data_IF_976834530733
#
_entry.id   IF_976834530733
#
_cell.length_a   1.000
_cell.length_b   1.000
_cell.length_c   1.000
_cell.angle_alpha   90.00
_cell.angle_beta   90.00
_cell.angle_gamma   90.00
#
_symmetry.space_group_name_H-M   'P 1'
#
loop_
_entity.id
_entity.type
_entity.pdbx_description
1 polymer ?
#
# COMPACT_ATOMS: atom_id res chain seq x y z
N UNK A 1 -34.39 -11.24 -11.53
CA UNK A 1 -33.11 -10.88 -11.11
C UNK A 1 -32.47 -10.72 -12.58
N UNK A 2 -31.64 -9.37 -12.27
CA UNK A 2 -30.91 -8.93 -13.15
C UNK A 2 -29.41 -8.69 -12.90
N UNK A 3 -28.44 -9.00 -13.75
CA UNK A 3 -27.08 -8.81 -13.43
C UNK A 3 -25.91 -7.78 -14.50
N UNK A 4 -25.38 -7.19 -13.24
CA UNK A 4 -24.39 -5.94 -13.95
C UNK A 4 -23.09 -6.08 -13.48
N UNK A 5 -21.85 -6.23 -14.68
CA UNK A 5 -20.68 -5.41 -14.24
C UNK A 5 -20.56 -4.65 -13.72
N UNK A 6 -19.99 -3.93 -12.59
CA UNK A 6 -19.88 -3.29 -11.99
C UNK A 6 -18.57 -2.82 -11.52
N UNK A 7 -18.03 -0.86 -11.46
CA UNK A 7 -17.14 -0.35 -10.63
C UNK A 7 -16.04 -0.43 -11.78
N UNK A 8 -14.21 -1.41 -10.65
CA UNK A 8 -13.39 -1.11 -11.13
C UNK A 8 -12.92 -1.69 -12.78
N UNK A 9 -14.40 -2.88 -13.07
CA UNK A 9 -13.98 -3.46 -14.47
C UNK A 9 -14.47 -2.90 -15.18
N UNK A 10 -15.66 -2.21 -15.32
CA UNK A 10 -16.41 -1.42 -16.39
C UNK A 10 -15.24 -0.26 -16.53
N UNK A 11 -15.07 0.77 -15.56
CA UNK A 11 -13.97 1.67 -15.54
C UNK A 11 -12.89 1.16 -16.77
N UNK A 12 -12.22 -0.08 -15.80
CA UNK A 12 -10.78 0.12 -16.97
C UNK A 12 -11.31 -0.85 -18.25
N UNK A 13 -12.19 -1.18 -18.84
CA UNK A 13 -12.24 -1.66 -20.21
C UNK A 13 -12.73 -0.64 -20.67
N UNK A 14 -13.80 0.55 -20.26
CA UNK A 14 -13.50 1.60 -20.60
C UNK A 14 -12.32 2.45 -21.07
N UNK A 15 -11.66 2.08 -20.64
CA UNK A 15 -10.08 2.57 -20.65
C UNK A 15 -9.44 1.82 -21.66
N UNK A 16 -9.75 0.73 -22.01
CA UNK A 16 -8.87 -0.40 -22.74
C UNK A 16 -7.36 -0.76 -21.10
N UNK A 17 -7.88 -0.83 -20.46
CA UNK A 17 -6.64 -1.76 -19.57
C UNK A 17 -7.40 -2.75 -19.10
N UNK A 18 -6.52 -3.95 -19.41
CA UNK A 18 -7.32 -5.56 -18.90
C UNK A 18 -7.43 -5.64 -17.52
N UNK A 19 -8.56 -6.06 -17.27
CA UNK A 19 -9.10 -5.70 -15.38
C UNK A 19 -9.37 -7.40 -15.34
N UNK A 20 -8.53 -7.98 -14.39
CA UNK A 20 -7.95 -9.51 -13.58
C UNK A 20 -9.58 -9.44 -13.06
N UNK A 21 -10.19 -8.73 -11.86
CA UNK A 21 -11.18 -8.55 -11.22
C UNK A 21 -12.61 -7.87 -11.83
N UNK A 22 -13.55 -9.40 -11.46
CA UNK A 22 -14.70 -8.75 -12.04
C UNK A 22 -15.64 -8.53 -10.38
N UNK A 23 -16.65 -7.50 -10.52
CA UNK A 23 -17.14 -7.45 -9.70
C UNK A 23 -18.88 -7.41 -10.27
N UNK A 24 -19.91 -8.15 -9.59
CA UNK A 24 -21.14 -8.20 -10.63
C UNK A 24 -22.12 -7.47 -9.24
N UNK A 25 -23.20 -7.26 -9.81
CA UNK A 25 -24.31 -6.49 -9.15
C UNK A 25 -25.16 -7.40 -9.48
N UNK A 26 -26.28 -7.99 -8.49
CA UNK A 26 -27.72 -8.48 -8.80
C UNK A 26 -28.72 -7.41 -8.16
N UNK A 27 -29.53 -7.19 -9.22
CA UNK A 27 -30.88 -6.52 -8.71
C UNK A 27 -31.96 -7.12 -8.60
N UNK A 28 -33.46 -7.34 -8.44
CA UNK A 28 -34.53 -7.75 -8.11
C UNK A 28 -34.10 -9.62 -8.19
N UNK A 29 -33.51 -9.91 -6.80
CA UNK A 29 -32.89 -11.38 -6.38
C UNK A 29 -32.76 -11.06 -5.04
N UNK A 30 -32.93 -12.40 -3.99
CA UNK A 30 -33.09 -12.66 -2.57
C UNK A 30 -31.64 -12.97 -2.23
N UNK A 31 -31.91 -13.87 -1.10
CA UNK A 31 -30.79 -14.29 -0.90
C UNK A 31 -31.18 -15.75 -1.06
N UNK A 32 -32.53 -16.42 -0.89
CA UNK A 32 -32.78 -17.90 -1.19
C UNK A 32 -32.99 -17.18 -2.46
N UNK A 33 -33.10 -16.86 -3.37
CA UNK A 33 -32.69 -17.32 -5.23
C UNK A 33 -31.78 -17.50 -5.60
N UNK A 34 -30.18 -16.64 -5.08
CA UNK A 34 -28.80 -16.72 -5.28
C UNK A 34 -28.61 -18.36 -4.83
N UNK A 35 -28.82 -18.35 -3.37
CA UNK A 35 -28.77 -20.07 -3.11
C UNK A 35 -29.09 -21.21 -4.00
N UNK A 36 -30.53 -20.78 -4.04
CA UNK A 36 -31.28 -22.03 -5.26
C UNK A 36 -30.90 -21.97 -5.93
N UNK A 37 -29.96 -21.54 -7.16
CA UNK A 37 -29.59 -21.02 -8.25
C UNK A 37 -27.41 -21.49 -8.24
N UNK A 38 -27.71 -22.00 -6.89
CA UNK A 38 -25.95 -22.57 -6.92
C UNK A 38 -24.94 -21.65 -5.99
N UNK A 39 -25.46 -20.29 -6.20
CA UNK A 39 -24.45 -19.55 -5.38
C UNK A 39 -23.82 -19.70 -4.37
N UNK A 40 -22.42 -20.01 -3.50
CA UNK A 40 -22.23 -19.80 -2.43
C UNK A 40 -22.10 -18.58 -1.81
N UNK A 41 -22.77 -18.33 -0.46
CA UNK A 41 -22.35 -17.13 0.03
C UNK A 41 -21.18 -17.05 0.42
N UNK A 42 -20.54 -15.85 0.95
CA UNK A 42 -19.04 -15.86 1.99
C UNK A 42 -18.81 -14.57 2.15
N UNK A 43 -18.32 -14.75 3.99
CA UNK A 43 -18.47 -13.47 4.44
C UNK A 43 -19.50 -13.68 5.74
N UNK A 44 -18.87 -12.66 6.90
CA UNK A 44 -20.14 -13.03 8.18
C UNK A 44 -21.03 -11.77 7.70
N UNK A 45 -20.53 -10.32 7.29
CA UNK A 45 -21.23 -9.29 7.27
C UNK A 45 -21.50 -8.55 6.10
N UNK A 46 -21.30 -9.43 5.39
CA UNK A 46 -21.12 -8.68 3.93
C UNK A 46 -21.96 -9.59 2.87
N UNK A 47 -23.16 -9.56 1.95
CA UNK A 47 -23.78 -11.19 1.53
C UNK A 47 -23.12 -10.68 -0.23
N UNK A 48 -21.72 -11.52 -0.08
CA UNK A 48 -20.70 -11.53 -1.46
C UNK A 48 -21.30 -13.17 -1.50
N UNK A 49 -21.45 -13.34 -2.48
CA UNK A 49 -21.94 -14.82 -3.42
C UNK A 49 -20.88 -14.94 -4.56
N UNK A 50 -20.24 -16.52 -4.29
CA UNK A 50 -19.17 -16.81 -4.89
C UNK A 50 -20.48 -17.31 -6.15
N UNK A 51 -20.07 -17.36 -7.57
CA UNK A 51 -20.00 -18.21 -9.10
C UNK A 51 -19.67 -19.34 -8.78
N UNK A 52 -20.74 -20.35 -8.87
CA UNK A 52 -20.27 -21.84 -8.81
C UNK A 52 -19.40 -22.25 -9.68
N UNK A 53 -19.10 -22.00 -10.96
CA UNK A 53 -18.50 -22.13 -12.17
C UNK A 53 -16.96 -21.32 -12.24
N UNK A 54 -17.33 -19.93 -12.42
CA UNK A 54 -16.78 -18.50 -12.61
C UNK A 54 -15.83 -18.36 -11.79
N UNK A 55 -16.25 -18.88 -10.47
CA UNK A 55 -15.46 -18.51 -9.11
C UNK A 55 -15.75 -16.89 -8.72
N UNK A 56 -16.07 -16.00 -9.66
CA UNK A 56 -16.22 -14.84 -9.53
C UNK A 56 -17.36 -14.18 -8.48
N UNK A 57 -16.79 -12.67 -8.11
CA UNK A 57 -17.56 -12.19 -7.39
C UNK A 57 -19.02 -11.73 -7.29
N UNK A 58 -20.27 -11.85 -6.62
CA UNK A 58 -21.86 -11.54 -6.93
C UNK A 58 -21.89 -10.76 -5.46
N UNK A 59 -22.88 -9.35 -5.70
CA UNK A 59 -23.36 -9.11 -4.31
C UNK A 59 -24.70 -8.36 -4.96
N UNK A 60 -25.76 -8.42 -3.86
CA UNK A 60 -27.44 -8.37 -4.13
C UNK A 60 -26.70 -6.64 -3.93
N UNK A 61 -27.22 -6.07 -4.73
CA UNK A 61 -27.94 -4.49 -4.83
C UNK A 61 -28.44 -4.43 -3.05
N UNK A 62 -27.93 -3.05 -2.33
CA UNK A 62 -27.80 -2.73 -0.90
C UNK A 62 -27.97 -1.42 -1.24
N UNK A 63 -28.54 -0.41 0.07
CA UNK A 63 -28.53 0.66 0.43
C UNK A 63 -26.98 0.31 1.78
N UNK A 64 -26.83 1.28 2.19
CA UNK A 64 -25.52 1.33 3.03
C UNK A 64 -26.23 2.56 4.04
N UNK A 65 -26.53 2.04 5.60
CA UNK A 65 -26.67 3.16 6.09
C UNK A 65 -25.69 3.09 6.94
N UNK A 66 -25.13 3.99 7.92
CA UNK A 66 -23.92 4.70 8.95
C UNK A 66 -24.99 4.32 10.26
N UNK A 67 -24.77 3.67 11.11
CA UNK A 67 -25.91 3.38 12.36
C UNK A 67 -24.49 3.97 13.98
N UNK A 68 -23.57 4.41 13.63
CA UNK A 68 -22.27 4.56 14.91
C UNK A 68 -20.92 5.02 14.13
N UNK A 69 -20.55 5.34 15.22
CA UNK A 69 -19.07 6.20 14.24
C UNK A 69 -18.18 4.55 13.74
N UNK A 70 -17.23 4.74 12.88
CA UNK A 70 -16.31 3.56 12.50
C UNK A 70 -17.17 2.52 11.47
N UNK A 71 -16.52 2.16 10.77
CA UNK A 71 -16.54 1.25 9.84
C UNK A 71 -17.59 -0.66 10.17
N UNK A 72 -17.20 -0.32 11.92
CA UNK A 72 -18.51 -1.75 11.79
C UNK A 72 -19.82 -1.44 12.22
N UNK A 73 -20.22 -0.08 12.54
CA UNK A 73 -21.46 0.52 12.47
C UNK A 73 -22.29 0.95 10.95
N UNK A 74 -22.15 -0.30 10.27
CA UNK A 74 -23.62 -0.24 9.13
C UNK A 74 -24.06 -1.10 9.36
N UNK A 75 -25.37 -0.61 8.98
CA UNK A 75 -26.57 -1.64 8.50
C UNK A 75 -27.05 -1.66 6.98
N UNK A 76 -26.96 -3.45 6.19
CA UNK A 76 -26.77 -2.98 4.85
C UNK A 76 -28.30 -3.41 4.52
N UNK A 77 -28.74 -2.82 4.17
CA UNK A 77 -30.60 -3.17 3.20
C UNK A 77 -30.43 -4.07 2.13
N UNK A 78 -30.53 -4.95 2.39
CA UNK A 78 -30.32 -5.87 0.83
C UNK A 78 -31.42 -6.70 0.50
N UNK A 79 -32.76 -5.34 -0.02
CA UNK A 79 -34.26 -6.15 -0.14
C UNK A 79 -33.93 -5.90 -1.93
N UNK A 80 -34.94 -6.81 -2.07
CA UNK A 80 -34.52 -6.88 -3.33
C UNK A 80 -35.29 -5.73 -4.34
N UNK A 81 -35.76 -4.85 -3.83
CA UNK A 81 -36.72 -3.52 -4.15
C UNK A 81 -35.72 -1.97 -4.55
N UNK A 82 -34.13 -2.79 -3.97
CA UNK A 82 -32.95 -1.92 -3.74
C UNK A 82 -32.82 -1.95 -5.51
N UNK A 83 -32.66 -0.93 -5.96
CA UNK A 83 -32.06 -0.47 -7.31
C UNK A 83 -31.17 -0.37 -7.61
N UNK A 84 -30.67 -0.41 -8.84
CA UNK A 84 -29.01 -0.53 -9.65
C UNK A 84 -28.60 0.85 -9.07
N UNK A 85 -29.32 2.19 -9.32
CA UNK A 85 -29.10 3.13 -9.21
C UNK A 85 -28.78 3.66 -7.57
N UNK A 86 -29.46 2.82 -7.03
CA UNK A 86 -29.53 3.42 -5.42
C UNK A 86 -27.76 2.04 -4.92
N UNK A 87 -27.69 1.14 -5.47
CA UNK A 87 -26.09 0.81 -5.01
C UNK A 87 -24.97 1.75 -5.76
N UNK A 88 -25.07 1.92 -7.23
CA UNK A 88 -24.51 2.82 -7.30
C UNK A 88 -24.12 4.22 -7.05
N UNK A 89 -25.43 4.88 -6.30
CA UNK A 89 -25.20 6.01 -5.36
C UNK A 89 -24.17 5.88 -4.22
N UNK A 90 -24.50 4.57 -3.46
CA UNK A 90 -23.24 4.70 -2.32
C UNK A 90 -21.51 4.56 -2.89
N UNK A 91 -21.24 4.16 -4.06
CA UNK A 91 -19.71 3.88 -4.61
C UNK A 91 -18.93 5.28 -4.53
N UNK A 92 -17.52 5.06 -4.18
CA UNK A 92 -16.92 6.20 -3.97
C UNK A 92 -17.01 6.86 -5.29
N UNK A 93 -16.60 7.15 -6.40
CA UNK A 93 -16.13 7.68 -7.27
C UNK A 93 -17.21 7.31 -8.72
N UNK A 94 -17.53 8.66 -9.04
CA UNK A 94 -18.35 8.19 -10.19
C UNK A 94 -18.37 7.63 -11.29
N UNK A 95 -16.87 7.28 -11.56
CA UNK A 95 -16.09 6.34 -12.82
C UNK A 95 -15.75 4.56 -12.53
N UNK A 96 -16.63 4.67 -11.04
CA UNK A 96 -16.21 3.77 -10.30
C UNK A 96 -17.82 2.73 -10.38
N UNK A 97 -18.36 3.95 -10.38
CA UNK A 97 -20.04 3.88 -10.15
C UNK A 97 -21.19 4.16 -11.87
N UNK A 98 -20.85 3.21 -12.96
CA UNK A 98 -21.38 2.68 -13.79
C UNK A 98 -21.13 1.48 -13.70
N UNK A 99 -22.08 0.54 -14.87
CA UNK A 99 -22.91 -0.67 -14.46
C UNK A 99 -22.44 -1.13 -16.26
N UNK A 100 -22.65 -2.43 -16.43
CA UNK A 100 -22.70 -3.00 -17.39
C UNK A 100 -23.50 -4.08 -17.93
N UNK A 101 -24.36 -4.44 -18.67
CA UNK A 101 -25.70 -5.59 -18.80
C UNK A 101 -24.62 -6.23 -19.41
N UNK A 102 -25.24 -8.26 -19.53
CA UNK A 102 -24.91 -8.94 -20.37
C UNK A 102 -25.13 -8.59 -22.07
N UNK A 103 -25.92 -7.78 -22.32
CA UNK A 103 -26.00 -7.44 -23.82
C UNK A 103 -25.19 -5.85 -24.26
N UNK A 104 -24.11 -5.51 -23.30
CA UNK A 104 -23.39 -4.46 -23.34
C UNK A 104 -24.10 -2.98 -22.87
N UNK A 105 -25.37 -3.05 -22.71
CA UNK A 105 -25.30 -1.91 -22.12
C UNK A 105 -25.16 -0.96 -21.29
N UNK A 106 -24.76 0.19 -21.13
CA UNK A 106 -23.96 0.92 -19.97
C UNK A 106 -25.16 1.61 -19.54
N UNK A 107 -24.94 1.58 -17.77
CA UNK A 107 -26.11 2.47 -16.97
C UNK A 107 -25.26 3.29 -15.81
N UNK A 108 -25.14 4.66 -16.61
CA UNK A 108 -24.22 5.60 -15.83
C UNK A 108 -25.69 6.80 -15.10
N UNK A 109 -26.10 6.70 -14.15
CA UNK A 109 -26.51 7.53 -13.38
C UNK A 109 -26.34 8.50 -12.89
N UNK A 110 -24.58 8.94 -12.81
CA UNK A 110 -24.03 9.53 -12.18
C UNK A 110 -22.89 10.61 -13.07
N UNK A 111 -23.10 10.31 -14.33
CA UNK A 111 -22.04 10.82 -15.55
C UNK A 111 -20.63 10.22 -15.23
N UNK A 112 -20.58 9.25 -15.03
CA UNK A 112 -19.09 8.41 -14.92
C UNK A 112 -18.55 8.65 -15.97
N UNK A 113 -19.26 8.41 -17.15
CA UNK A 113 -18.84 8.10 -18.66
C UNK A 113 -18.21 9.37 -19.26
N UNK A 114 -19.16 10.34 -18.60
CA UNK A 114 -18.23 12.18 -19.10
C UNK A 114 -17.12 12.25 -18.41
N UNK A 115 -17.11 11.88 -17.13
CA UNK A 115 -16.13 12.19 -16.14
C UNK A 115 -14.56 11.40 -16.65
N UNK A 116 -14.75 9.84 -16.99
CA UNK A 116 -13.74 9.28 -17.76
C UNK A 116 -13.21 9.75 -19.03
N UNK A 117 -13.96 10.95 -19.96
CA UNK A 117 -13.84 11.61 -21.17
C UNK A 117 -12.85 12.68 -20.83
N UNK A 118 -13.08 13.00 -19.80
CA UNK A 118 -12.48 14.46 -19.15
C UNK A 118 -11.57 14.13 -18.07
N UNK A 119 -10.99 12.78 -18.15
CA UNK A 119 -10.27 12.74 -16.97
C UNK A 119 -10.30 13.57 -15.40
N UNK A 120 -11.49 12.80 -15.04
CA UNK A 120 -12.05 13.57 -13.62
C UNK A 120 -12.00 12.21 -12.34
N UNK A 121 -11.51 12.78 -11.50
CA UNK A 121 -12.01 11.73 -10.14
C UNK A 121 -13.07 12.57 -9.72
N UNK A 122 -13.84 11.94 -9.41
CA UNK A 122 -15.24 12.96 -8.83
C UNK A 122 -16.32 11.91 -8.25
N UNK A 123 -16.38 12.67 -6.64
CA UNK A 123 -17.40 12.04 -5.43
C UNK A 123 -18.52 10.94 -6.13
N UNK A 124 -19.35 10.34 -6.03
CA UNK A 124 -20.71 10.10 -6.52
C UNK A 124 -21.66 11.25 -5.54
N UNK A 125 -21.25 10.66 -4.56
CA UNK A 125 -22.91 11.64 -3.98
C UNK A 125 -22.36 11.66 -2.36
N UNK A 126 -22.88 12.60 -1.58
CA UNK A 126 -23.14 12.46 0.71
C UNK A 126 -22.35 11.08 0.95
N UNK A 127 -22.97 10.12 0.18
CA UNK A 127 -22.66 8.58 1.20
C UNK A 127 -21.22 8.12 1.23
N UNK A 128 -20.39 9.35 0.42
CA UNK A 128 -18.99 9.26 0.49
C UNK A 128 -18.66 9.66 1.76
N UNK A 129 -19.26 10.32 2.48
CA UNK A 129 -18.34 10.69 3.92
C UNK A 129 -18.81 9.91 4.81
N UNK A 130 -19.92 8.76 5.04
CA UNK A 130 -20.19 7.57 5.51
C UNK A 130 -18.64 6.90 6.08
N UNK A 131 -18.08 6.66 5.10
CA UNK A 131 -16.79 5.77 4.83
C UNK A 131 -15.28 6.75 4.94
N UNK A 132 -14.71 7.24 5.98
CA UNK A 132 -13.40 7.84 5.58
C UNK A 132 -12.63 7.17 4.72
N UNK A 133 -12.27 5.60 4.91
CA UNK A 133 -11.72 5.22 3.67
C UNK A 133 -11.16 5.55 2.46
N UNK A 134 -12.90 5.95 2.15
CA UNK A 134 -12.77 6.40 0.95
C UNK A 134 -11.89 7.71 0.72
N UNK A 135 -11.45 8.58 1.36
CA UNK A 135 -10.50 9.51 0.85
C UNK A 135 -9.19 9.08 0.66
N UNK A 136 -8.57 7.76 1.18
CA UNK A 136 -7.39 6.71 1.15
C UNK A 136 -7.65 6.17 -0.64
N UNK A 137 -8.54 5.80 -0.18
CA UNK A 137 -9.13 5.11 -1.71
C UNK A 137 -9.39 6.24 -3.14
N UNK A 138 -9.41 7.28 -3.11
CA UNK A 138 -9.41 8.71 -4.10
C UNK A 138 -7.71 8.59 -4.19
N UNK A 139 -7.07 8.59 -3.21
CA UNK A 139 -5.50 9.39 -3.35
C UNK A 139 -5.16 7.70 -3.79
N UNK A 140 -5.70 6.61 -3.68
CA UNK A 140 -4.78 5.22 -4.43
C UNK A 140 -5.39 5.50 -5.88
N UNK A 141 -7.06 5.96 -6.26
CA UNK A 141 -6.66 5.83 -7.81
C UNK A 141 -6.42 6.91 -7.98
N UNK A 142 -5.68 8.18 -8.32
CA UNK A 142 -5.07 9.10 -8.76
C UNK A 142 -3.88 8.65 -9.10
N UNK A 143 -3.13 7.45 -8.17
CA UNK A 143 -2.13 7.20 -8.30
C UNK A 143 -2.06 6.00 -9.29
N UNK A 144 -3.31 4.85 -9.21
CA UNK A 144 -3.66 4.03 -10.77
C UNK A 144 -3.56 4.51 -11.93
N UNK A 145 -4.43 5.53 -11.96
CA UNK A 145 -5.08 6.08 -12.94
C UNK A 145 -3.90 7.37 -13.70
N UNK A 146 -2.89 7.49 -12.54
CA UNK A 146 -1.57 8.41 -13.40
C UNK A 146 -1.41 8.83 -14.74
N UNK A 147 -1.14 7.52 -15.27
CA UNK A 147 -0.44 7.24 -16.30
C UNK A 147 -2.11 7.97 -17.91
N UNK A 148 -2.86 7.99 -17.35
CA UNK A 148 -4.18 9.01 -17.83
C UNK A 148 -4.55 10.27 -17.62
N UNK A 149 -3.45 10.77 -16.73
CA UNK A 149 -3.49 12.18 -16.01
C UNK A 149 -5.27 12.05 -15.72
N UNK A 150 -5.80 11.72 -15.21
CA UNK A 150 -6.67 12.04 -14.01
C UNK A 150 -6.50 12.70 -12.95
N UNK A 151 -7.31 14.00 -13.01
CA UNK A 151 -7.56 14.83 -11.90
C UNK A 151 -8.81 14.79 -10.91
N UNK A 152 -8.48 14.99 -9.42
CA UNK A 152 -9.56 15.13 -8.44
C UNK A 152 -10.48 16.34 -8.78
N UNK A 153 -11.45 16.21 -8.67
CA UNK A 153 -12.51 17.52 -8.95
C UNK A 153 -12.01 18.33 -7.96
N UNK A 154 -12.33 19.74 -7.97
CA UNK A 154 -12.39 20.52 -6.53
C UNK A 154 -13.09 20.12 -5.35
N UNK A 155 -14.83 20.31 -5.79
CA UNK A 155 -15.39 19.57 -4.97
C UNK A 155 -15.26 18.66 -4.12
N UNK A 156 -14.71 17.55 -5.24
CA UNK A 156 -13.87 15.73 -4.35
C UNK A 156 -12.86 16.40 -3.33
N UNK A 157 -12.13 17.40 -3.85
CA UNK A 157 -10.80 17.77 -2.72
C UNK A 157 -11.53 18.41 -1.56
N UNK A 158 -12.65 19.26 -1.59
CA UNK A 158 -13.25 19.97 -0.38
C UNK A 158 -13.66 18.67 0.24
N UNK A 159 -14.48 17.96 -0.05
CA UNK A 159 -15.50 17.27 0.59
C UNK A 159 -13.96 15.85 1.43
N UNK A 160 -13.21 15.85 0.74
CA UNK A 160 -11.93 14.51 1.29
C UNK A 160 -11.09 15.58 2.13
N UNK A 161 -11.26 16.91 2.43
CA UNK A 161 -10.57 18.07 3.19
C UNK A 161 -11.12 17.78 4.67
N UNK A 162 -12.81 17.81 4.61
CA UNK A 162 -14.10 18.33 5.31
C UNK A 162 -13.71 16.43 6.11
N UNK A 163 -13.65 15.91 5.76
CA UNK A 163 -13.39 14.30 6.52
C UNK A 163 -12.11 14.19 6.74
N UNK A 164 -11.17 14.80 6.92
CA UNK A 164 -10.25 15.29 7.65
C UNK A 164 -10.04 16.12 8.87
N UNK A 165 -11.03 16.92 8.72
CA UNK A 165 -11.32 17.91 9.62
C UNK A 165 -12.45 17.34 10.62
N UNK A 166 -13.15 16.18 10.58
CA UNK A 166 -14.07 15.92 11.27
C UNK A 166 -13.20 14.52 12.37
N UNK A 167 -11.82 14.58 12.31
CA UNK A 167 -10.86 13.48 12.68
C UNK A 167 -11.99 11.79 12.83
N UNK A 168 -13.20 11.48 11.85
CA UNK A 168 -13.72 10.49 11.68
C UNK A 168 -12.73 9.51 11.25
N UNK A 169 -11.31 9.42 10.90
CA UNK A 169 -10.31 9.11 10.55
C UNK A 169 -9.84 8.09 11.37
N UNK A 170 -9.91 8.82 12.32
CA UNK A 170 -9.12 7.91 13.99
C UNK A 170 -10.11 6.77 14.39
N UNK A 171 -10.92 6.84 13.54
CA UNK A 171 -11.89 5.46 13.95
C UNK A 171 -11.92 3.99 12.91
N UNK A 172 -10.43 4.50 12.22
CA UNK A 172 -9.92 3.50 10.84
C UNK A 172 -9.36 1.99 11.25
N UNK A 173 -9.86 1.06 10.98
CA UNK A 173 -8.57 0.00 11.40
C UNK A 173 -7.44 0.36 10.39
N UNK A 174 -5.75 0.39 11.90
CA UNK A 174 -5.03 0.52 10.99
C UNK A 174 -5.09 -0.26 9.62
N UNK A 175 -5.06 -1.69 10.15
CA UNK A 175 -5.06 -2.50 8.23
C UNK A 175 -5.93 -2.14 6.98
N UNK A 176 -7.18 -1.29 7.19
CA UNK A 176 -7.58 -0.97 6.23
C UNK A 176 -6.63 0.60 5.12
N UNK A 177 -6.22 1.31 6.07
CA UNK A 177 -5.46 2.18 6.06
C UNK A 177 -4.10 1.33 4.97
N UNK A 178 -3.40 0.57 5.86
CA UNK A 178 -2.29 0.42 5.09
C UNK A 178 -2.50 -0.68 3.78
N UNK A 179 -3.79 -1.26 3.66
CA UNK A 179 -4.08 -1.71 2.33
C UNK A 179 -4.11 -1.04 1.39
N UNK A 180 -4.72 0.36 1.35
CA UNK A 180 -4.79 1.08 0.79
C UNK A 180 -3.74 2.11 0.37
N UNK A 181 -2.69 2.11 1.14
CA UNK A 181 -1.45 2.44 1.46
C UNK A 181 0.25 1.09 0.51
N UNK A 182 -1.27 0.06 0.85
CA UNK A 182 0.04 -1.27 0.13
C UNK A 182 -0.08 -1.07 -1.58
N UNK A 183 -1.71 -1.11 -1.65
CA UNK A 183 -1.95 -0.79 -2.97
C UNK A 183 -1.11 0.17 -3.60
N UNK A 184 -1.44 1.49 -2.90
CA UNK A 184 -0.53 2.86 -4.22
C UNK A 184 0.42 2.67 -4.18
N UNK A 185 1.24 1.85 -3.08
CA UNK A 185 2.77 1.92 -3.22
C UNK A 185 3.61 0.75 -4.68
N UNK A 186 2.28 -0.08 -4.82
CA UNK A 186 2.72 -0.80 -5.90
C UNK A 186 2.43 -0.24 -7.19
N UNK A 187 2.02 0.69 -7.51
CA UNK A 187 1.98 1.41 -8.83
C UNK A 187 3.01 1.78 -8.99
N UNK A 188 2.91 2.73 -10.62
CA UNK A 188 3.56 3.69 -10.86
C UNK A 188 3.08 4.97 -9.89
N UNK A 189 3.73 6.35 -10.01
CA UNK A 189 3.72 7.39 -9.07
C UNK A 189 3.38 7.25 -7.66
N UNK A 190 3.57 5.97 -7.61
CA UNK A 190 3.65 6.06 -5.48
C UNK A 190 3.29 7.38 -5.22
N UNK A 191 4.03 8.60 -5.46
CA UNK A 191 4.12 9.63 -4.32
C UNK A 191 2.94 10.73 -4.74
N UNK A 192 1.98 10.18 -5.87
CA UNK A 192 0.82 11.03 -6.00
C UNK A 192 0.29 10.91 -5.12
N UNK A 193 0.43 9.24 -4.33
CA UNK A 193 -0.74 9.11 -3.08
C UNK A 193 -0.33 10.07 -1.99
N UNK A 194 0.67 10.34 -1.42
CA UNK A 194 1.22 11.22 -0.53
C UNK A 194 1.23 12.41 -0.66
N UNK A 195 0.97 13.02 -1.52
CA UNK A 195 1.13 14.28 -2.21
C UNK A 195 -0.73 14.41 -2.19
N UNK A 196 -1.26 13.81 -2.69
CA UNK A 196 -3.04 13.73 -2.30
C UNK A 196 -3.59 14.06 -1.22
N UNK A 197 -2.87 12.86 0.10
CA UNK A 197 -3.20 13.12 1.45
C UNK A 197 -2.34 14.39 2.22
N UNK A 198 -1.71 15.14 1.64
CA UNK A 198 -0.93 16.18 1.98
C UNK A 198 -1.57 17.09 1.39
N UNK A 199 -2.65 17.35 1.06
CA UNK A 199 -3.48 18.43 -0.50
C UNK A 199 -4.26 18.56 0.75
N UNK A 200 -5.29 17.08 0.90
CA UNK A 200 -6.22 17.07 2.10
C UNK A 200 -5.88 17.24 3.68
N UNK A 201 -4.46 17.19 4.19
CA UNK A 201 -4.19 17.22 5.65
C UNK A 201 -4.10 16.31 5.98
N UNK A 202 -5.19 14.73 5.41
CA UNK A 202 -4.90 13.56 5.73
C UNK A 202 -3.33 12.91 5.98
N UNK A 203 -2.26 13.78 5.47
CA UNK A 203 -0.90 12.83 6.04
C UNK A 203 -0.78 13.26 7.67
N UNK A 204 -1.38 13.63 8.29
CA UNK A 204 -1.57 13.99 9.93
C UNK A 204 -1.91 12.35 10.25
N UNK A 205 -2.10 11.55 10.06
CA UNK A 205 -2.66 10.77 10.11
C UNK A 205 -1.55 9.62 9.68
N UNK A 206 -0.07 9.64 9.25
CA UNK A 206 0.92 9.04 9.02
C UNK A 206 1.68 10.05 9.87
N UNK A 207 2.22 9.32 11.25
CA UNK A 207 3.06 10.33 12.61
C UNK A 207 3.99 10.03 11.83
N UNK A 208 4.55 11.70 12.03
CA UNK A 208 6.47 11.60 11.73
C UNK A 208 6.45 12.09 10.56
N UNK A 209 5.60 11.77 9.34
CA UNK A 209 6.19 11.67 7.96
C UNK A 209 5.60 12.75 7.50
N UNK A 210 4.83 13.91 7.62
CA UNK A 210 4.42 15.23 7.93
C UNK A 210 5.60 16.10 7.85
N UNK A 211 6.07 16.41 9.02
CA UNK A 211 7.74 16.51 9.11
C UNK A 211 8.94 16.47 8.45
N UNK A 212 8.95 15.96 7.41
CA UNK A 212 9.71 14.90 6.55
C UNK A 212 9.62 14.99 5.42
N UNK A 213 8.35 15.04 5.14
CA UNK A 213 7.43 14.83 3.79
C UNK A 213 7.91 15.34 2.43
N UNK A 214 8.07 16.80 2.72
CA UNK A 214 8.97 17.14 1.40
C UNK A 214 10.67 16.52 1.00
N UNK A 215 11.35 16.28 1.81
CA UNK A 215 12.79 16.07 1.91
C UNK A 215 12.53 14.35 1.47
N UNK A 216 11.53 13.42 2.19
CA UNK A 216 11.31 11.69 1.62
C UNK A 216 10.34 11.64 0.29
N UNK A 217 9.53 12.85 -0.15
CA UNK A 217 8.84 12.65 -1.50
C UNK A 217 10.17 12.98 -2.84
N UNK A 218 11.14 13.85 -2.49
CA UNK A 218 12.14 14.27 -3.30
C UNK A 218 12.98 12.57 -3.82
N UNK A 219 12.92 11.85 -2.68
CA UNK A 219 13.54 10.09 -3.07
C UNK A 219 12.11 9.14 -3.36
N UNK A 220 11.33 9.50 -3.03
CA UNK A 220 10.34 8.73 -3.16
C UNK A 220 10.15 8.92 -4.92
N UNK A 221 9.80 10.41 -5.63
CA UNK A 221 9.56 10.62 -6.99
C UNK A 221 10.60 9.83 -7.62
N UNK A 222 11.62 9.15 -7.36
CA UNK A 222 12.84 8.67 -7.91
C UNK A 222 12.42 7.24 -8.30
N UNK A 223 11.71 6.87 -8.04
CA UNK A 223 10.66 5.15 -8.02
C UNK A 223 9.40 5.18 -8.33
N UNK A 224 9.03 6.73 -8.84
CA UNK A 224 7.26 6.59 -9.36
C UNK A 224 7.52 6.04 -10.62
N UNK A 225 8.56 5.72 -11.86
CA UNK A 225 8.16 4.84 -12.68
C UNK A 225 8.24 3.65 -12.25
N UNK A 226 8.63 3.03 -11.10
CA UNK A 226 8.57 1.62 -10.99
C UNK A 226 7.42 0.92 -10.01
N UNK A 227 7.09 -0.14 -10.84
CA UNK A 227 5.81 -1.08 -9.92
C UNK A 227 6.87 -2.06 -9.46
N UNK A 228 5.54 -2.10 -7.98
CA UNK A 228 5.96 -3.39 -7.02
C UNK A 228 6.95 -3.30 -6.44
N UNK A 229 7.17 -2.10 -5.84
CA UNK A 229 8.78 -2.16 -5.15
C UNK A 229 8.08 -1.15 -3.91
N UNK A 230 7.11 -2.18 -3.44
CA UNK A 230 6.80 -1.17 -1.63
C UNK A 230 7.26 -1.50 -0.69
N UNK A 231 8.16 -2.38 -0.51
CA UNK A 231 9.24 -2.47 0.82
C UNK A 231 10.36 -1.10 0.47
N UNK A 232 10.80 -0.91 -1.12
CA UNK A 232 11.53 0.15 -1.03
C UNK A 232 10.67 1.71 -0.98
N UNK A 233 9.92 1.52 -1.44
CA UNK A 233 8.68 3.03 -1.43
C UNK A 233 8.54 3.21 -0.27
N UNK A 234 8.03 2.33 1.14
CA UNK A 234 7.97 2.76 1.97
C UNK A 234 8.60 3.02 2.86
N UNK A 235 9.98 2.62 2.72
CA UNK A 235 11.78 2.65 3.39
C UNK A 235 11.72 3.88 3.12
N UNK A 236 12.08 4.38 1.80
CA UNK A 236 12.23 5.65 1.25
C UNK A 236 11.01 6.71 1.69
N UNK A 237 9.98 6.62 1.94
CA UNK A 237 8.58 7.74 2.25
C UNK A 237 8.83 7.99 3.73
N UNK A 238 9.97 7.26 4.50
CA UNK A 238 9.78 7.14 5.61
C UNK A 238 11.61 6.99 5.80
N UNK A 239 11.88 7.28 5.44
CA UNK A 239 13.67 7.73 5.22
C UNK A 239 14.49 8.32 6.65
N UNK A 240 13.24 9.92 6.87
CA UNK A 240 13.81 10.56 7.85
C UNK A 240 12.56 10.41 9.14
N UNK A 241 11.88 9.97 9.23
CA UNK A 241 11.27 10.12 10.14
C UNK A 241 11.74 9.16 11.27
N UNK A 242 11.34 10.11 12.51
CA UNK A 242 11.59 9.25 13.38
C UNK A 242 10.73 8.57 14.38
N UNK A 243 9.72 8.79 14.16
CA UNK A 243 8.34 7.85 14.66
C UNK A 243 7.89 6.92 13.86
N UNK A 244 8.16 6.21 12.81
CA UNK A 244 7.62 5.68 12.21
C UNK A 244 8.18 3.98 12.41
N UNK A 245 8.54 3.52 13.56
CA UNK A 245 8.06 2.26 14.17
C UNK A 245 6.46 2.42 15.08
N UNK A 246 6.00 3.46 15.37
CA UNK A 246 4.82 3.96 16.26
C UNK A 246 3.98 3.45 14.86
N UNK A 247 3.88 4.37 13.80
CA UNK A 247 3.35 4.47 12.90
C UNK A 247 3.27 3.03 12.56
N UNK A 248 4.18 2.28 12.11
CA UNK A 248 4.14 1.02 11.41
C UNK A 248 3.09 0.25 12.44
N UNK A 249 3.13 0.05 13.84
CA UNK A 249 2.51 -0.45 14.52
C UNK A 249 0.76 -0.09 14.61
N UNK A 250 1.14 1.15 14.31
CA UNK A 250 -0.70 1.93 14.63
C UNK A 250 -1.38 1.36 13.42
N UNK A 251 -0.73 1.57 11.75
CA UNK A 251 -1.36 0.95 10.57
C UNK A 251 -1.11 -0.27 10.45
N UNK A 252 -0.47 -0.86 11.84
CA UNK A 252 -1.19 -2.41 10.77
C UNK A 252 0.27 -2.85 9.42
N UNK A 253 1.77 -2.12 9.62
CA UNK A 253 2.63 -2.27 8.53
C UNK A 253 3.02 -4.00 8.52
N UNK A 254 2.93 -5.02 7.95
CA UNK A 254 3.34 -6.53 8.03
C UNK A 254 4.94 -6.43 8.44
N UNK A 255 5.23 -7.35 9.16
CA UNK A 255 6.75 -7.69 9.81
C UNK A 255 7.84 -8.08 9.00
N UNK A 256 7.32 -7.95 7.77
CA UNK A 256 8.93 -8.43 6.30
C UNK A 256 8.97 -6.86 6.10
N UNK A 257 8.22 -5.95 5.93
CA UNK A 257 8.11 -4.71 5.56
C UNK A 257 8.61 -3.82 6.59
N UNK A 258 8.48 -3.83 7.78
CA UNK A 258 9.05 -3.26 8.54
C UNK A 258 10.68 -3.66 9.33
N UNK A 259 11.02 -5.22 8.47
CA UNK A 259 12.42 -5.30 8.72
C UNK A 259 13.30 -5.03 8.05
N UNK A 260 13.06 -4.72 6.52
CA UNK A 260 13.17 -4.15 5.26
C UNK A 260 13.32 -2.94 5.91
N UNK A 261 12.45 -2.06 6.09
CA UNK A 261 12.75 -0.31 6.34
C UNK A 261 13.56 -0.34 7.55
N UNK A 262 13.58 -1.24 8.81
CA UNK A 262 14.75 -1.06 9.79
C UNK A 262 15.97 -1.57 9.17
N UNK A 263 16.21 -2.48 7.92
CA UNK A 263 17.46 -2.64 7.47
C UNK A 263 18.21 -1.54 6.81
N UNK A 264 17.04 -1.16 5.66
CA UNK A 264 17.40 0.05 5.04
C UNK A 264 17.93 0.88 5.88
N UNK A 265 17.11 1.52 7.00
CA UNK A 265 17.95 2.49 8.25
C UNK A 265 18.92 2.64 8.79
N UNK A 266 19.25 1.05 8.88
CA UNK A 266 20.34 0.62 9.48
C UNK A 266 21.76 0.78 8.49
N UNK A 267 21.57 -0.16 7.34
CA UNK A 267 22.55 0.43 6.90
C UNK A 267 22.95 1.48 6.22
N UNK A 268 21.94 2.56 5.94
CA UNK A 268 21.75 3.72 5.37
C UNK A 268 22.81 4.76 6.61
N UNK A 269 22.92 4.39 7.91
CA UNK A 269 23.49 4.85 9.08
C UNK A 269 24.93 4.16 8.93
N UNK A 270 24.80 2.77 8.72
CA UNK A 270 26.45 2.47 8.53
C UNK A 270 27.75 2.84 7.53
N UNK A 271 26.65 3.42 6.76
CA UNK A 271 27.41 3.65 5.20
C UNK A 271 28.11 5.16 5.56
N UNK A 272 27.35 5.77 6.10
CA UNK A 272 27.18 7.49 6.77
C UNK A 272 28.39 8.23 7.29
N UNK A 273 28.86 6.95 8.21
CA UNK A 273 30.15 7.76 8.77
C UNK A 273 31.09 6.96 8.71
N UNK A 274 32.43 7.82 8.17
CA UNK A 274 33.70 7.15 8.26
C UNK A 274 34.39 7.62 9.44
N UNK A 275 34.70 6.07 10.27
CA UNK A 275 35.14 6.59 11.66
C UNK A 275 34.32 4.93 12.71
N UNK A 276 33.19 4.52 11.81
CA UNK A 276 32.36 3.55 13.15
C UNK A 276 33.32 2.48 13.61
N UNK A 277 33.49 2.30 14.98
CA UNK A 277 34.01 1.14 15.42
C UNK A 277 33.91 -0.15 14.51
N UNK A 278 34.79 -1.38 14.48
CA UNK A 278 34.40 -2.11 13.83
C UNK A 278 33.62 -3.32 15.14
N UNK A 279 33.19 -2.90 16.29
CA UNK A 279 32.29 -3.38 17.04
C UNK A 279 30.46 -3.01 16.86
N UNK A 280 30.39 -1.49 16.45
CA UNK A 280 29.32 -0.64 15.36
C UNK A 280 29.13 -1.74 14.76
N UNK A 281 29.93 -1.87 13.74
CA UNK A 281 29.47 -2.55 12.19
C UNK A 281 28.82 -4.11 12.26
N UNK A 282 29.79 -4.79 13.16
CA UNK A 282 29.25 -6.32 13.77
C UNK A 282 28.13 -6.21 14.16
N UNK A 283 27.85 -5.32 15.34
CA UNK A 283 26.74 -5.20 15.88
C UNK A 283 25.17 -4.78 15.18
N UNK A 284 25.43 -4.14 14.37
CA UNK A 284 24.34 -3.10 13.12
C UNK A 284 24.41 -4.82 12.14
N UNK A 285 25.49 -5.20 11.43
CA UNK A 285 25.24 -6.26 10.79
C UNK A 285 24.11 -7.60 11.40
N UNK A 286 24.87 -7.99 12.44
CA UNK A 286 24.08 -9.43 13.93
C UNK A 286 22.47 -8.80 13.68
N UNK A 287 22.12 -7.18 14.46
CA UNK A 287 20.86 -6.47 14.07
C UNK A 287 20.26 -6.85 12.93
N UNK A 288 20.67 -6.86 11.44
CA UNK A 288 20.17 -6.70 10.13
C UNK A 288 20.08 -8.34 9.93
N UNK A 289 20.88 -9.47 10.58
CA UNK A 289 20.36 -10.76 10.37
C UNK A 289 21.05 -10.90 9.10
N UNK A 290 22.48 -10.36 9.05
CA UNK A 290 22.98 -10.07 7.72
C UNK A 290 23.95 -11.53 7.53
N UNK A 291 24.37 -12.60 8.64
CA UNK A 291 25.29 -13.74 8.29
C UNK A 291 24.25 -14.93 7.81
N UNK A 292 23.16 -15.06 8.45
CA UNK A 292 22.08 -16.03 7.74
C UNK A 292 21.02 -15.49 6.52
N UNK A 293 20.87 -14.02 6.46
CA UNK A 293 20.40 -13.48 4.70
C UNK A 293 21.30 -11.88 4.47
N UNK A 294 21.85 -11.98 4.19
CA UNK A 294 22.06 -11.01 3.63
C UNK A 294 21.39 -10.16 2.27
N UNK A 295 20.35 -10.51 1.86
CA UNK A 295 19.61 -10.06 0.45
C UNK A 295 19.18 -8.57 0.83
N UNK A 296 18.20 -8.57 1.74
CA UNK A 296 17.96 -7.29 2.38
C UNK A 296 18.95 -6.24 2.43
N UNK A 297 20.00 -6.37 3.22
CA UNK A 297 21.46 -5.85 2.98
C UNK A 297 21.39 -5.34 1.81
N UNK A 298 22.48 -6.36 1.18
CA UNK A 298 22.55 -5.81 -0.84
C UNK A 298 21.57 -5.40 -1.37
N UNK A 299 20.22 -5.20 -1.20
CA UNK A 299 18.92 -4.21 -1.87
C UNK A 299 19.13 -3.09 -1.26
N UNK A 300 19.49 -3.19 0.14
CA UNK A 300 19.67 -1.41 0.81
C UNK A 300 20.63 -0.52 0.47
N UNK A 301 22.06 -1.49 0.02
CA UNK A 301 22.69 -0.69 -0.64
C UNK A 301 22.60 -0.27 -2.28
N UNK A 302 22.20 -1.64 -2.95
CA UNK A 302 22.00 -0.77 -4.31
C UNK A 302 20.79 0.30 -4.33
N UNK A 303 19.89 0.60 -3.08
CA UNK A 303 18.78 1.37 -2.98
C UNK A 303 19.35 2.29 -2.88
N UNK A 304 20.54 2.61 -1.95
CA UNK A 304 20.94 3.86 -1.19
C UNK A 304 22.16 4.20 -2.83
N UNK A 305 22.75 3.62 -3.25
CA UNK A 305 23.26 4.30 -4.42
C UNK A 305 22.66 4.63 -5.44
N UNK A 306 21.60 3.93 -6.00
CA UNK A 306 20.26 4.21 -7.03
C UNK A 306 19.92 5.70 -6.33
N UNK A 307 19.83 6.44 -5.31
CA UNK A 307 19.24 7.42 -4.48
C UNK A 307 20.45 8.48 -4.75
N UNK A 308 21.78 7.78 -5.03
CA UNK A 308 23.09 8.59 -5.10
C UNK A 308 23.20 9.39 -3.07
N UNK A 309 23.10 8.96 -2.49
CA UNK A 309 22.99 8.95 -0.67
C UNK A 309 24.76 8.22 -0.90
N UNK A 310 24.79 7.12 -1.33
CA UNK A 310 26.55 6.67 -1.51
C UNK A 310 26.43 6.33 -2.93
N UNK A 311 27.97 6.41 -2.88
CA UNK A 311 28.51 6.88 -4.28
C UNK A 311 28.65 4.87 -4.86
N UNK A 312 28.89 4.65 -6.29
CA UNK A 312 29.60 3.75 -6.96
C UNK A 312 30.89 2.57 -5.93
N UNK A 313 31.96 3.85 -6.12
CA UNK A 313 32.64 3.31 -5.51
C UNK A 313 32.17 2.61 -3.47
N UNK A 314 31.66 3.21 -2.85
CA UNK A 314 31.39 3.19 -1.16
C UNK A 314 30.63 1.81 -1.43
N UNK A 315 29.28 1.78 -2.76
CA UNK A 315 28.65 0.61 -2.81
C UNK A 315 29.66 -0.15 -2.82
N UNK A 316 30.67 -0.25 -3.76
CA UNK A 316 31.92 -1.49 -4.26
C UNK A 316 32.33 -2.19 -2.77
N UNK A 317 33.06 -1.42 -2.19
CA UNK A 317 33.51 -1.31 -1.00
C UNK A 317 32.93 -1.99 -0.06
N UNK A 318 31.69 -1.75 0.24
CA UNK A 318 31.10 -2.04 1.15
C UNK A 318 30.30 -3.64 0.69
N UNK A 319 30.32 -4.06 -0.17
CA UNK A 319 29.87 -4.98 -0.91
C UNK A 319 30.94 -6.06 -0.68
N UNK A 320 32.19 -5.40 -0.80
CA UNK A 320 33.19 -6.39 -1.16
C UNK A 320 34.05 -6.82 0.45
N UNK A 321 33.45 -5.87 1.23
CA UNK A 321 33.88 -5.67 2.81
C UNK A 321 32.85 -6.78 3.80
N UNK A 322 31.75 -6.98 2.86
CA UNK A 322 30.48 -8.31 3.21
C UNK A 322 30.66 -9.23 2.91
N UNK A 323 31.20 -9.05 1.27
CA UNK A 323 31.71 -10.49 0.94
C UNK A 323 32.65 -11.43 1.95
N UNK A 324 33.66 -10.69 1.97
CA UNK A 324 35.12 -10.94 3.05
C UNK A 324 34.36 -11.71 4.08
N UNK A 325 33.49 -10.41 4.99
CA UNK A 325 32.97 -10.87 6.40
C UNK A 325 32.12 -12.64 6.49
N UNK A 326 31.16 -12.97 5.26
CA UNK A 326 30.39 -13.92 4.85
C UNK A 326 31.07 -15.29 4.94
N UNK A 327 31.90 -15.03 4.33
CA UNK A 327 33.38 -16.16 3.73
C UNK A 327 34.31 -16.44 5.00
N UNK A 328 33.83 -15.77 6.81
CA UNK A 328 34.62 -16.42 7.29
C UNK A 328 34.07 -17.31 8.02
N UNK A 329 35.45 -18.50 8.04
CA UNK A 329 34.70 -20.03 8.56
C UNK A 329 35.96 -20.30 9.32
N UNK A 330 35.67 -20.68 10.59
CA UNK A 330 36.54 -21.48 11.62
C UNK A 330 36.22 -22.98 11.57
N UNK A 331 37.82 -23.60 12.02
CA UNK A 331 37.46 -24.92 11.97
C UNK A 331 37.24 -25.36 13.86
N UNK A 332 36.01 -25.88 13.20
CA UNK A 332 35.02 -25.95 15.02
C UNK A 332 35.54 -27.43 15.82
N UNK A 333 36.63 -27.87 15.31
CA UNK A 333 37.03 -29.37 16.11
C UNK A 333 37.51 -28.98 17.10
N UNK A 334 36.97 -29.67 18.58
CA UNK A 334 37.40 -29.69 19.57
C UNK A 334 37.57 -28.08 20.20
N UNK A 335 36.37 -26.95 19.63
CA UNK A 335 35.94 -26.12 20.67
C UNK A 335 34.30 -25.87 21.04
N UNK A 336 34.74 -25.15 22.47
CA UNK A 336 33.28 -24.84 22.66
C UNK A 336 32.67 -23.63 21.53
N UNK A 337 30.67 -23.71 21.97
CA UNK A 337 30.60 -23.02 21.26
C UNK A 337 30.44 -21.55 21.98
N UNK A 338 31.23 -20.67 22.86
CA UNK A 338 31.41 -19.57 23.14
C UNK A 338 32.94 -19.04 22.77
N UNK A 339 33.97 -20.31 22.71
CA UNK A 339 35.42 -20.08 21.62
C UNK A 339 34.84 -19.89 20.09
N UNK A 340 34.52 -20.72 19.55
CA UNK A 340 33.59 -20.75 18.08
C UNK A 340 33.48 -18.76 18.21
N UNK A 341 32.31 -18.41 19.00
CA UNK A 341 31.68 -17.36 18.97
C UNK A 341 33.02 -16.44 18.96
N UNK A 342 33.86 -16.11 20.21
CA UNK A 342 34.94 -15.34 20.10
C UNK A 342 36.10 -15.42 19.13
N UNK A 343 36.41 -16.43 18.78
CA UNK A 343 37.36 -16.72 17.37
C UNK A 343 36.71 -15.87 16.19
N UNK A 344 35.65 -16.07 15.85
CA UNK A 344 34.87 -15.51 15.05
C UNK A 344 34.64 -13.93 14.83
N UNK A 345 34.29 -13.73 16.40
CA UNK A 345 34.41 -11.94 16.06
C UNK A 345 35.67 -11.45 15.57
N UNK A 346 36.81 -12.39 16.64
CA UNK A 346 38.32 -11.94 16.44
C UNK A 346 38.44 -11.75 14.90
N UNK A 347 38.11 -12.22 14.02
CA UNK A 347 38.71 -13.03 12.50
C UNK A 347 38.06 -11.63 11.82
N UNK A 348 36.14 -11.56 12.16
CA UNK A 348 35.60 -10.48 11.68
C UNK A 348 36.43 -9.01 11.64
N UNK A 349 36.84 -8.69 13.27
CA UNK A 349 36.79 -7.35 13.63
C UNK A 349 38.57 -6.75 12.96
N UNK A 350 39.51 -7.72 12.55
CA UNK A 350 40.56 -8.18 12.12
C UNK A 350 40.22 -7.71 10.33
N UNK A 351 39.16 -8.39 9.60
CA UNK A 351 38.72 -8.07 8.06
C UNK A 351 38.26 -6.94 8.00
N UNK A 352 37.65 -6.30 9.45
CA UNK A 352 37.40 -4.80 9.33
C UNK A 352 38.38 -3.74 9.35
N UNK A 353 38.88 -4.08 10.55
CA UNK A 353 39.91 -3.10 10.51
C UNK A 353 41.18 -3.07 9.28
N UNK A 354 41.62 -4.15 8.49
CA UNK A 354 41.90 -4.34 6.94
C UNK A 354 41.62 -3.46 6.13
N UNK A 355 39.96 -3.44 5.74
CA UNK A 355 39.24 -3.26 4.93
C UNK A 355 39.63 -1.41 4.79
N UNK A 356 39.34 -0.76 6.41
CA UNK A 356 39.78 0.63 6.40
C UNK A 356 41.01 1.36 5.80
N UNK A 357 42.31 0.28 6.22
CA UNK A 357 43.36 1.00 5.71
C UNK A 357 43.81 0.69 4.35
N UNK A 358 43.43 -0.09 3.40
CA UNK A 358 43.11 -0.45 1.94
C UNK A 358 42.19 0.82 1.41
#
# INVERSE_FOLDING_TARGET
>A
MKIYLVGGAVRDELLGIPSKEKDWVVVDSSHQEMTKIGFKRVGKNFPVYIHPETKEEYALARKEKKTGKGHKNFSFDVNPNVSLSEDLKRRDITINAIAKDSLGNFYDPFGGMKDLKNRKIRIVSNAFSEDPLRLFRIARFKTKLAAFDFSITKNSLAVMKEITSNDEVNFLSGERIWDETYKALSYCNSSLYFSTLKKVDALKYFEGLDKVYSKNLKFLKLLDEKKNMVFEKWAIINLFSKEVDYLEKKIKVPKKICNFRKTFSLTKEMTKKKGFSEKYILSSLSKMNFFRNNKNIMLSLNLLEFLKIISKKELKDWSQLLDKLKKVKIVTKNLEPKEIKEKLLKQRITIIKQHKHD
#
